data_IF_828140673532
#
_entry.id   IF_828140673532
#
_cell.length_a   1.000
_cell.length_b   1.000
_cell.length_c   1.000
_cell.angle_alpha   90.00
_cell.angle_beta   90.00
_cell.angle_gamma   90.00
#
_symmetry.space_group_name_H-M   'P 1'
#
loop_
_entity.id
_entity.type
_entity.pdbx_description
1 polymer ?
#
# COMPACT_ATOMS: atom_id res chain seq x y z
N UNK A 1 -13.50 -3.33 -16.23
CA UNK A 1 -12.08 -3.62 -14.92
C UNK A 1 -11.52 -2.19 -14.67
N UNK A 2 -11.07 -2.29 -13.56
CA UNK A 2 -10.73 -0.68 -12.89
C UNK A 2 -9.30 -1.43 -11.73
N UNK A 3 -8.24 -0.68 -11.91
CA UNK A 3 -7.37 -0.97 -10.91
C UNK A 3 -7.18 0.04 -9.66
N UNK A 4 -6.96 -0.38 -8.45
CA UNK A 4 -6.80 0.62 -7.13
C UNK A 4 -5.64 0.29 -6.48
N UNK A 5 -4.94 1.31 -6.81
CA UNK A 5 -3.34 1.20 -5.63
C UNK A 5 -3.05 2.01 -4.95
N UNK A 6 -2.84 1.00 -3.31
CA UNK A 6 -3.05 1.93 -1.86
C UNK A 6 -2.11 1.57 -1.05
N UNK A 7 -1.37 2.37 -0.21
CA UNK A 7 -0.35 2.47 0.94
C UNK A 7 -0.75 2.76 2.21
N UNK A 8 -0.38 1.63 2.96
CA UNK A 8 -0.77 1.67 4.50
C UNK A 8 0.13 2.63 5.29
N UNK A 9 -0.61 3.81 5.77
CA UNK A 9 -0.45 4.88 6.34
C UNK A 9 1.20 4.96 7.28
N UNK A 10 1.81 5.45 7.19
CA UNK A 10 2.89 5.28 8.17
C UNK A 10 2.70 4.84 10.02
N UNK A 11 3.19 4.22 10.47
CA UNK A 11 2.31 4.45 11.95
C UNK A 11 1.48 3.80 12.09
N UNK A 12 0.70 3.21 11.49
CA UNK A 12 -0.79 2.69 11.13
C UNK A 12 -0.74 1.59 12.73
N UNK A 13 -1.70 1.02 13.09
CA UNK A 13 -1.81 -0.04 13.97
C UNK A 13 -1.92 -1.10 13.21
N UNK A 14 -0.47 -2.59 13.48
CA UNK A 14 -1.02 -4.02 13.34
C UNK A 14 -2.14 -4.31 13.72
N UNK A 15 -2.57 -5.94 12.39
CA UNK A 15 -3.77 -6.43 12.89
C UNK A 15 -4.53 -6.38 11.42
N UNK A 16 -5.77 -6.41 11.49
CA UNK A 16 -7.11 -6.49 10.22
C UNK A 16 -7.35 -5.20 10.49
N UNK A 17 -7.39 -4.91 9.58
CA UNK A 17 -8.06 -3.60 8.88
C UNK A 17 -9.08 -4.03 7.64
N UNK A 18 -10.27 -3.19 7.72
CA UNK A 18 -11.08 -3.51 6.42
C UNK A 18 -10.99 -2.28 5.82
N UNK A 19 -10.74 -2.68 4.00
CA UNK A 19 -10.58 -1.41 3.18
C UNK A 19 -12.30 -1.82 2.56
N UNK A 20 -13.09 -0.47 2.99
CA UNK A 20 -14.07 -0.15 2.20
C UNK A 20 -14.25 0.57 0.50
N UNK A 21 -14.80 -0.08 0.18
CA UNK A 21 -14.65 0.93 -1.64
C UNK A 21 -15.69 0.88 -1.67
N UNK A 22 -16.41 2.03 -1.91
CA UNK A 22 -17.74 2.48 -2.49
C UNK A 22 -17.79 2.75 -4.10
N UNK A 23 -18.32 1.88 -4.24
CA UNK A 23 -18.39 1.91 -6.24
C UNK A 23 -19.78 2.68 -6.47
N UNK A 24 -19.47 3.75 -7.31
CA UNK A 24 -20.91 4.53 -7.77
C UNK A 24 -20.77 4.62 -9.78
N UNK A 25 -21.77 3.79 -10.44
CA UNK A 25 -21.73 3.52 -11.69
C UNK A 25 -23.46 3.52 -12.32
N UNK A 26 -23.31 4.03 -13.61
CA UNK A 26 -24.61 3.70 -14.12
C UNK A 26 -24.19 2.64 -15.47
N UNK A 27 -25.68 1.77 -15.06
CA UNK A 27 -26.27 0.80 -16.27
C UNK A 27 -26.41 1.06 -17.30
N UNK A 28 -26.64 0.11 -18.17
CA UNK A 28 -26.76 0.35 -19.59
C UNK A 28 -28.03 0.78 -19.86
N UNK A 29 -28.96 0.88 -18.50
CA UNK A 29 -30.27 1.48 -19.08
C UNK A 29 -30.35 2.87 -17.75
N UNK A 30 -28.62 3.25 -17.76
CA UNK A 30 -28.62 5.10 -17.05
C UNK A 30 -29.19 4.84 -15.80
N UNK A 31 -29.07 3.58 -15.01
CA UNK A 31 -29.65 3.51 -13.73
C UNK A 31 -28.66 3.89 -12.69
N UNK A 32 -28.51 4.37 -11.44
CA UNK A 32 -27.68 4.47 -10.79
C UNK A 32 -27.45 3.64 -9.97
N UNK A 33 -26.31 2.92 -9.67
CA UNK A 33 -25.95 2.13 -9.13
C UNK A 33 -24.87 2.17 -7.69
N UNK A 34 -25.01 1.64 -6.70
CA UNK A 34 -24.28 1.83 -5.24
C UNK A 34 -23.92 0.58 -5.30
N UNK A 35 -22.62 -0.24 -5.10
CA UNK A 35 -22.02 -1.19 -4.33
C UNK A 35 -20.94 -0.73 -3.65
N UNK A 36 -20.81 -1.91 -2.70
CA UNK A 36 -19.94 -1.27 -1.43
C UNK A 36 -19.24 -3.15 -1.92
N UNK A 37 -18.33 -3.14 -1.45
CA UNK A 37 -16.82 -4.02 -1.50
C UNK A 37 -16.01 -3.89 -0.54
N UNK A 38 -15.88 -4.79 0.26
CA UNK A 38 -15.06 -4.97 2.16
C UNK A 38 -13.71 -5.57 1.85
N UNK A 39 -12.67 -5.39 1.90
CA UNK A 39 -11.61 -6.33 1.66
C UNK A 39 -10.91 -5.99 3.01
N UNK A 40 -10.50 -7.13 4.01
CA UNK A 40 -9.74 -7.83 4.75
C UNK A 40 -8.27 -7.83 4.81
N UNK A 41 -7.61 -6.75 4.84
CA UNK A 41 -6.25 -6.93 4.98
C UNK A 41 -5.44 -6.88 6.30
N UNK A 42 -4.54 -7.20 6.24
CA UNK A 42 -3.63 -7.83 8.16
C UNK A 42 -2.26 -7.03 7.62
N UNK A 43 -2.35 -6.26 8.78
CA UNK A 43 -0.85 -5.18 8.31
C UNK A 43 -0.62 -5.49 9.74
N UNK A 44 1.05 -5.61 9.24
CA UNK A 44 2.34 -6.04 10.18
C UNK A 44 2.60 -5.35 10.60
N UNK A 45 2.95 -5.72 12.12
CA UNK A 45 4.38 -4.53 12.49
C UNK A 45 5.78 -5.42 12.17
N UNK A 46 6.71 -4.33 11.26
CA UNK A 46 7.91 -4.62 11.10
C UNK A 46 8.75 -4.27 12.02
N UNK A 47 8.94 -5.35 12.83
CA UNK A 47 10.05 -5.51 13.89
C UNK A 47 11.39 -5.73 13.62
N UNK A 48 12.18 -4.66 13.81
CA UNK A 48 13.44 -4.04 13.72
C UNK A 48 14.17 -5.02 14.58
N UNK A 49 14.59 -5.99 14.32
CA UNK A 49 15.63 -6.71 15.48
C UNK A 49 16.56 -6.36 15.34
N UNK A 50 16.74 -5.84 16.63
CA UNK A 50 18.07 -4.85 16.76
C UNK A 50 19.39 -5.48 17.16
N UNK A 51 20.32 -5.28 15.77
CA UNK A 51 21.72 -5.38 15.73
C UNK A 51 22.27 -5.31 15.10
N UNK A 52 22.80 -3.89 14.52
CA UNK A 52 24.06 -3.54 13.99
C UNK A 52 23.78 -2.21 14.42
N UNK A 53 24.92 -1.23 14.41
CA UNK A 53 25.53 -0.17 14.69
C UNK A 53 25.27 0.45 13.45
N UNK A 54 25.08 1.54 13.52
CA UNK A 54 24.97 3.05 12.46
C UNK A 54 24.97 2.61 11.32
N UNK A 55 23.65 3.25 10.24
CA UNK A 55 23.47 3.41 9.35
C UNK A 55 23.10 2.69 8.09
N UNK A 56 22.31 2.24 7.59
CA UNK A 56 22.05 1.56 6.58
C UNK A 56 20.73 1.36 6.22
N UNK A 57 19.58 2.85 5.59
CA UNK A 57 19.65 3.44 4.36
C UNK A 57 20.52 2.19 2.96
N UNK A 58 20.70 1.31 3.01
CA UNK A 58 21.52 0.77 2.26
C UNK A 58 21.03 -0.40 1.42
N UNK A 59 19.56 -1.02 1.32
CA UNK A 59 18.47 -1.93 0.43
C UNK A 59 18.20 -1.13 -0.24
N UNK A 60 17.26 -0.32 0.18
CA UNK A 60 16.08 0.73 -0.72
C UNK A 60 16.53 1.89 -1.77
N UNK A 61 17.50 2.73 -1.24
CA UNK A 61 18.13 3.53 -1.81
C UNK A 61 19.16 3.19 -3.03
N UNK A 62 19.67 1.81 -2.69
CA UNK A 62 21.13 1.16 -3.75
C UNK A 62 19.75 0.89 -5.08
N UNK A 63 18.94 0.64 -4.95
CA UNK A 63 17.82 0.25 -5.80
C UNK A 63 17.50 1.39 -6.61
N UNK A 64 17.25 2.46 -5.64
CA UNK A 64 16.73 3.89 -6.24
C UNK A 64 17.76 4.39 -7.03
N UNK A 65 18.79 4.51 -6.59
CA UNK A 65 20.24 5.47 -7.82
C UNK A 65 20.75 4.25 -9.08
N UNK A 66 20.02 3.26 -9.45
CA UNK A 66 20.31 3.00 -9.91
C UNK A 66 19.35 3.05 -11.71
N UNK A 67 18.29 3.29 -10.64
CA UNK A 67 16.94 3.79 -12.38
C UNK A 67 17.19 5.80 -12.51
N UNK A 68 17.92 6.03 -11.48
CA UNK A 68 18.86 7.20 -11.84
C UNK A 68 20.13 7.69 -12.48
N UNK A 69 20.55 6.72 -12.69
CA UNK A 69 22.15 6.35 -13.64
C UNK A 69 23.29 7.05 -13.24
N UNK A 70 23.05 7.20 -11.97
CA UNK A 70 24.14 7.70 -10.80
C UNK A 70 25.30 6.24 -10.37
N UNK A 71 26.40 6.15 -11.14
CA UNK A 71 27.27 5.24 -11.03
C UNK A 71 27.63 5.55 -10.09
N UNK A 72 28.62 4.91 -8.88
CA UNK A 72 28.68 4.80 -7.93
C UNK A 72 29.19 6.16 -6.79
#
# INVERSE_FOLDING_TARGET
>A
PFEVQFRVAEGADAGKHNLILRITYQDDLNQQHVETLELTLDVEEVRSQGNIETSSIGGFWVWLRKILGLGP
#
